data_IF_322713158613
#
_entry.id   IF_322713158613
#
_cell.length_a   1.000
_cell.length_b   1.000
_cell.length_c   1.000
_cell.angle_alpha   90.00
_cell.angle_beta   90.00
_cell.angle_gamma   90.00
#
_symmetry.space_group_name_H-M   'P 1'
#
loop_
_entity.id
_entity.type
_entity.pdbx_description
1 polymer ?
#
# COMPACT_ATOMS: atom_id res chain seq x y z
N UNK A 1 -18.47 28.22 -7.95
CA UNK A 1 -17.77 27.85 -6.74
C UNK A 1 -18.90 27.02 -5.85
N UNK A 2 -19.49 26.24 -5.84
CA UNK A 2 -19.90 25.40 -5.17
C UNK A 2 -19.57 24.47 -3.96
N UNK A 3 -19.85 25.04 -2.43
CA UNK A 3 -19.21 24.27 -1.69
C UNK A 3 -20.49 23.71 -0.58
N UNK A 4 -20.47 22.65 0.12
CA UNK A 4 -21.10 22.26 1.37
C UNK A 4 -20.71 21.71 2.12
N UNK A 5 -21.03 22.43 3.29
CA UNK A 5 -20.31 22.57 5.09
C UNK A 5 -21.18 21.03 5.48
N UNK A 6 -20.50 20.28 5.87
CA UNK A 6 -21.19 18.88 6.25
C UNK A 6 -21.22 18.81 8.25
N UNK A 7 -22.04 19.11 8.84
CA UNK A 7 -22.32 19.24 10.15
C UNK A 7 -22.67 18.01 10.97
N UNK A 8 -21.76 17.12 10.89
CA UNK A 8 -22.31 15.47 11.70
C UNK A 8 -21.14 15.38 12.87
N UNK A 9 -21.98 15.61 14.08
CA UNK A 9 -21.03 14.89 15.21
C UNK A 9 -20.50 13.05 15.39
N UNK A 10 -20.71 13.11 14.44
CA UNK A 10 -20.04 11.00 14.69
C UNK A 10 -19.80 10.77 13.13
N UNK A 11 -18.78 9.63 13.25
CA UNK A 11 -18.01 9.00 14.41
C UNK A 11 -16.57 9.64 14.31
N UNK A 12 -15.70 9.58 15.24
CA UNK A 12 -14.41 10.25 15.30
C UNK A 12 -13.13 9.81 14.46
N UNK A 13 -13.59 8.65 13.84
CA UNK A 13 -13.09 7.79 12.94
C UNK A 13 -12.71 7.88 11.80
N UNK A 14 -13.79 8.31 10.74
CA UNK A 14 -14.05 8.71 10.02
C UNK A 14 -15.02 9.40 9.59
N UNK A 15 -14.76 11.12 9.07
CA UNK A 15 -15.65 11.92 9.08
C UNK A 15 -15.26 13.05 7.71
N UNK A 16 -16.34 13.98 7.50
CA UNK A 16 -16.44 14.89 6.24
C UNK A 16 -16.49 16.22 7.17
N UNK A 17 -15.85 16.93 6.96
CA UNK A 17 -16.36 18.36 7.18
C UNK A 17 -17.01 18.92 5.78
N UNK A 18 -16.70 19.19 4.52
CA UNK A 18 -17.35 19.35 3.43
C UNK A 18 -17.14 18.82 2.32
N UNK A 19 -17.73 19.30 1.21
CA UNK A 19 -17.46 18.81 -0.26
C UNK A 19 -17.46 20.00 -0.78
N UNK A 20 -17.05 19.53 -2.31
CA UNK A 20 -17.40 21.02 -3.40
C UNK A 20 -16.72 20.38 -4.73
N UNK A 21 -17.33 21.53 -5.67
CA UNK A 21 -16.69 21.49 -6.86
C UNK A 21 -16.28 22.37 -7.32
N UNK A 22 -15.46 22.97 -8.62
CA UNK A 22 -15.27 24.12 -8.97
C UNK A 22 -14.80 23.46 -10.51
N UNK A 23 -15.57 24.29 -11.95
CA UNK A 23 -15.63 24.35 -12.86
C UNK A 23 -14.88 25.39 -13.79
N UNK A 24 -13.78 25.32 -14.44
CA UNK A 24 -13.02 25.80 -15.22
C UNK A 24 -12.35 26.77 -14.78
N UNK A 25 -11.05 26.69 -13.73
CA UNK A 25 -10.65 27.69 -12.77
C UNK A 25 -9.64 28.34 -13.78
N UNK A 26 -9.13 29.35 -14.02
CA UNK A 26 -8.28 30.15 -14.70
C UNK A 26 -7.06 30.66 -13.56
N UNK A 27 -6.05 30.85 -13.95
CA UNK A 27 -5.18 31.52 -13.08
C UNK A 27 -4.70 31.76 -11.58
N UNK A 28 -5.59 30.32 -11.18
CA UNK A 28 -5.50 30.30 -9.77
C UNK A 28 -4.34 29.81 -8.74
N UNK A 29 -4.17 30.75 -8.06
CA UNK A 29 -3.14 30.45 -6.86
C UNK A 29 -3.93 29.90 -5.91
N UNK A 30 -3.11 28.59 -4.76
CA UNK A 30 -3.78 28.66 -3.43
C UNK A 30 -3.12 28.40 -2.77
N UNK A 31 -2.74 28.78 -1.56
CA UNK A 31 -1.62 29.26 -0.42
C UNK A 31 -0.53 30.58 -0.50
N UNK A 32 0.13 30.29 0.17
CA UNK A 32 0.35 29.03 0.85
C UNK A 32 0.06 29.10 2.57
N UNK A 33 -1.20 28.05 2.17
CA UNK A 33 -2.10 27.95 3.74
C UNK A 33 -1.69 26.67 4.30
N UNK A 34 -2.58 26.29 5.84
CA UNK A 34 -1.98 25.30 6.39
C UNK A 34 -3.97 24.70 6.82
N UNK A 35 -4.04 23.68 6.78
CA UNK A 35 -4.99 23.28 7.57
C UNK A 35 -5.14 22.29 8.38
N UNK A 36 -6.02 22.23 9.33
CA UNK A 36 -6.23 21.23 10.92
C UNK A 36 -6.96 19.58 10.26
N UNK A 37 -7.10 19.70 8.85
CA UNK A 37 -8.07 18.45 8.49
C UNK A 37 -6.98 18.33 6.81
N UNK A 38 -7.50 17.14 6.38
CA UNK A 38 -7.13 16.47 5.26
C UNK A 38 -7.68 17.41 4.38
N UNK A 39 -7.61 17.62 3.07
CA UNK A 39 -8.33 18.07 2.22
C UNK A 39 -7.83 17.14 0.66
N UNK A 40 -9.03 16.45 0.41
CA UNK A 40 -8.35 15.29 -0.93
C UNK A 40 -9.02 16.29 -1.82
N UNK A 41 -7.80 17.21 -3.06
CA UNK A 41 -8.71 17.39 -4.24
C UNK A 41 -8.45 16.43 -5.38
N UNK A 42 -9.53 16.74 -6.38
CA UNK A 42 -9.36 15.68 -7.49
C UNK A 42 -9.44 16.32 -8.65
N UNK A 43 -8.18 16.41 -9.92
CA UNK A 43 -7.91 16.46 -10.97
C UNK A 43 -9.10 15.83 -11.90
N UNK A 44 -10.23 16.69 -12.03
CA UNK A 44 -10.93 16.18 -13.14
C UNK A 44 -10.16 16.80 -14.61
N UNK A 45 -9.76 18.33 -14.95
CA UNK A 45 -9.37 18.37 -15.75
C UNK A 45 -8.73 19.56 -15.60
N UNK A 46 -7.52 19.51 -16.86
CA UNK A 46 -6.64 20.79 -16.37
C UNK A 46 -5.20 20.36 -15.62
N UNK A 47 -3.95 21.58 -15.76
CA UNK A 47 -2.93 21.10 -15.27
C UNK A 47 -2.59 22.42 -14.23
N UNK A 48 -1.50 21.83 -13.38
CA UNK A 48 -0.73 23.13 -12.28
C UNK A 48 0.05 22.54 -11.50
N UNK A 49 1.03 22.45 -11.05
CA UNK A 49 2.20 22.72 -10.58
C UNK A 49 1.75 23.03 -9.06
N UNK A 50 2.30 22.08 -7.92
CA UNK A 50 2.42 22.06 -6.70
C UNK A 50 3.88 22.75 -6.38
N UNK A 51 4.14 23.38 -5.27
CA UNK A 51 5.16 24.16 -5.11
C UNK A 51 5.73 23.46 -3.64
N UNK A 52 6.36 22.19 -4.14
CA UNK A 52 6.39 21.46 -2.47
C UNK A 52 7.84 21.40 -2.23
N UNK A 53 8.67 21.18 -0.56
CA UNK A 53 9.63 21.33 -0.01
C UNK A 53 10.53 20.32 -0.80
N UNK A 54 10.35 19.25 -2.23
CA UNK A 54 11.43 18.24 -2.14
C UNK A 54 11.36 18.87 -3.61
N UNK A 55 11.14 20.12 -4.23
CA UNK A 55 10.67 20.27 -5.45
C UNK A 55 9.40 20.59 -6.33
N UNK A 56 9.27 21.06 -7.18
CA UNK A 56 8.30 20.90 -8.21
C UNK A 56 7.28 20.04 -8.64
N UNK A 57 5.86 19.79 -8.26
CA UNK A 57 5.18 18.52 -8.39
C UNK A 57 4.35 19.32 -9.44
N UNK A 58 4.26 18.00 -11.09
CA UNK A 58 3.47 18.39 -11.86
C UNK A 58 1.94 17.62 -11.59
N UNK A 59 0.66 18.42 -11.63
CA UNK A 59 -0.54 18.17 -11.06
C UNK A 59 -1.30 18.08 -12.43
N UNK A 60 -1.89 16.80 -12.96
CA UNK A 60 -2.58 16.66 -14.06
C UNK A 60 -3.57 15.75 -13.91
N UNK A 61 -4.53 15.90 -14.93
CA UNK A 61 -5.85 15.40 -15.08
C UNK A 61 -5.37 14.02 -14.37
N UNK A 62 -6.47 13.54 -13.20
CA UNK A 62 -6.55 12.18 -12.58
C UNK A 62 -5.78 12.00 -11.91
N UNK A 63 -5.08 12.96 -11.04
CA UNK A 63 -4.61 12.79 -10.11
C UNK A 63 -5.49 13.11 -8.69
N UNK A 64 -4.92 13.26 -7.55
CA UNK A 64 -5.33 13.78 -5.84
C UNK A 64 -4.72 14.08 -5.72
N UNK A 65 -4.51 15.59 -5.30
CA UNK A 65 -3.67 15.94 -4.67
C UNK A 65 -4.05 16.21 -3.07
N UNK A 66 -2.95 15.74 -2.25
CA UNK A 66 -3.45 15.53 -0.74
C UNK A 66 -3.04 16.43 0.08
N UNK A 67 -3.81 17.41 0.99
CA UNK A 67 -3.48 18.75 1.77
C UNK A 67 -3.36 17.89 3.19
N UNK A 68 -2.34 17.80 3.96
CA UNK A 68 -2.45 16.88 5.14
C UNK A 68 -2.36 17.85 6.55
N UNK A 69 -3.13 17.80 7.54
CA UNK A 69 -3.04 18.51 8.46
C UNK A 69 -1.81 18.99 8.70
N UNK A 70 -1.72 20.50 8.98
CA UNK A 70 -0.81 21.12 9.85
C UNK A 70 0.58 21.28 8.50
N UNK A 71 0.70 20.77 7.26
CA UNK A 71 1.06 20.84 5.80
C UNK A 71 0.89 22.30 5.17
N UNK A 72 2.39 23.13 4.92
CA UNK A 72 1.97 23.92 4.03
C UNK A 72 1.78 23.83 2.85
N UNK A 73 0.92 24.43 2.43
CA UNK A 73 0.56 24.08 0.62
C UNK A 73 0.35 25.04 -0.35
N UNK A 74 1.07 24.74 -1.21
CA UNK A 74 1.29 26.08 -2.20
C UNK A 74 0.90 25.20 -3.56
N UNK A 75 0.04 26.00 -4.61
CA UNK A 75 -0.01 25.51 -5.57
C UNK A 75 -0.37 26.59 -6.66
N UNK A 76 -0.36 26.61 -7.97
CA UNK A 76 -0.54 27.58 -9.37
C UNK A 76 -1.23 26.30 -10.03
N UNK A 77 -2.70 27.06 -11.01
CA UNK A 77 -3.41 26.62 -12.09
C UNK A 77 -2.28 26.66 -13.58
N UNK A 78 -2.44 26.25 -14.25
CA UNK A 78 -1.78 26.86 -15.65
C UNK A 78 -2.18 27.68 -16.40
N UNK A 79 -2.14 28.93 -16.92
CA UNK A 79 -3.28 30.02 -17.71
C UNK A 79 -3.94 29.26 -18.78
N UNK A 80 -2.78 28.27 -19.55
CA UNK A 80 -3.74 27.44 -20.64
C UNK A 80 -4.26 26.35 -20.22
N UNK A 81 -4.55 26.25 -19.32
CA UNK A 81 -4.92 24.94 -18.54
C UNK A 81 -6.46 24.56 -17.53
N UNK A 82 -7.00 25.33 -18.07
CA UNK A 82 -8.17 25.52 -16.22
C UNK A 82 -8.38 24.65 -15.92
N UNK A 83 -8.35 24.30 -14.51
CA UNK A 83 -9.09 23.01 -13.77
C UNK A 83 -10.30 23.21 -13.11
N UNK A 84 -11.05 21.69 -13.78
CA UNK A 84 -12.26 21.12 -13.00
C UNK A 84 -11.66 20.28 -11.84
N UNK A 85 -12.03 20.61 -10.52
CA UNK A 85 -12.03 20.13 -9.47
C UNK A 85 -13.07 19.78 -8.95
N UNK A 86 -12.95 18.46 -8.03
CA UNK A 86 -13.51 18.10 -7.42
C UNK A 86 -12.86 17.67 -6.12
N UNK A 87 -13.08 18.76 -4.80
CA UNK A 87 -12.66 18.10 -3.16
C UNK A 87 -13.56 17.40 -2.28
N UNK A 88 -13.59 17.03 -1.60
CA UNK A 88 -13.81 16.38 0.16
C UNK A 88 -12.61 17.11 1.21
N UNK A 89 -13.35 17.63 2.04
CA UNK A 89 -12.64 17.84 3.25
C UNK A 89 -12.97 16.57 4.47
N UNK A 90 -11.50 16.26 4.90
CA UNK A 90 -11.74 14.55 5.90
C UNK A 90 -11.27 14.73 7.19
N UNK A 91 -11.79 14.29 7.89
CA UNK A 91 -11.27 14.05 9.60
C UNK A 91 -11.44 12.59 9.63
N UNK A 92 -10.40 12.09 11.28
CA UNK A 92 -10.60 10.94 11.60
C UNK A 92 -9.21 10.04 11.28
N UNK A 93 -8.71 8.93 12.48
CA UNK A 93 -7.74 8.86 12.48
C UNK A 93 -7.53 7.42 11.42
N UNK A 94 -8.20 7.08 10.97
CA UNK A 94 -8.23 6.16 9.29
C UNK A 94 -8.13 6.50 8.07
N UNK A 95 -8.50 8.08 8.10
CA UNK A 95 -7.88 8.77 6.85
C UNK A 95 -6.36 8.72 6.77
N UNK A 96 -5.55 8.79 8.08
CA UNK A 96 -3.84 8.66 8.00
C UNK A 96 -3.67 7.45 7.49
N UNK A 97 -4.45 5.95 8.23
CA UNK A 97 -3.78 4.50 8.20
C UNK A 97 -4.32 4.42 6.60
N UNK A 98 -5.69 5.05 5.95
CA UNK A 98 -6.14 4.37 4.50
C UNK A 98 -4.44 5.65 3.54
N UNK A 99 -3.86 6.54 3.84
CA UNK A 99 -2.93 7.44 3.36
C UNK A 99 -1.98 6.36 3.57
N UNK A 100 -1.21 5.65 4.86
CA UNK A 100 -0.68 4.90 4.62
C UNK A 100 -0.57 3.58 3.91
N UNK A 101 -1.67 2.87 3.61
CA UNK A 101 -1.99 1.92 3.09
C UNK A 101 -1.94 2.42 1.22
N UNK A 102 -1.90 3.40 0.63
CA UNK A 102 -1.62 4.02 -0.35
C UNK A 102 0.10 4.27 -0.33
N UNK A 103 0.93 4.21 0.69
CA UNK A 103 2.12 5.23 0.27
C UNK A 103 1.75 6.46 -0.05
N UNK A 104 1.04 7.18 0.66
CA UNK A 104 0.92 8.80 0.27
C UNK A 104 0.85 9.38 1.69
N UNK A 105 1.85 10.56 1.27
CA UNK A 105 2.37 10.75 3.03
C UNK A 105 2.61 12.38 2.39
N UNK A 106 3.30 13.25 3.66
CA UNK A 106 3.42 14.77 3.30
C UNK A 106 4.50 15.00 2.18
N UNK A 107 5.28 13.98 2.32
CA UNK A 107 6.52 13.98 1.36
C UNK A 107 6.06 13.72 -0.43
N UNK A 108 5.24 12.83 -0.46
CA UNK A 108 4.67 12.41 -1.97
C UNK A 108 2.65 12.40 -1.98
N UNK A 109 2.66 13.56 -1.57
CA UNK A 109 1.18 13.94 -1.82
C UNK A 109 0.27 14.31 -2.47
N UNK A 110 0.79 14.03 -4.21
CA UNK A 110 0.15 13.84 -5.05
C UNK A 110 0.04 11.97 -5.62
N UNK A 111 -1.24 11.57 -6.05
CA UNK A 111 -1.69 10.19 -6.41
C UNK A 111 -1.84 9.96 -7.70
N UNK A 112 -1.46 9.52 -8.71
CA UNK A 112 -2.25 9.15 -9.95
C UNK A 112 -3.80 7.71 -9.11
N UNK A 113 -4.67 8.10 -10.24
CA UNK A 113 -6.27 7.26 -10.09
C UNK A 113 -6.11 6.72 -11.17
N UNK A 114 -6.09 5.34 -10.44
CA UNK A 114 -6.33 4.20 -11.36
C UNK A 114 -7.35 3.84 -12.53
N UNK A 115 -8.41 4.17 -11.73
CA UNK A 115 -9.96 4.29 -12.64
C UNK A 115 -10.40 5.31 -12.22
N UNK A 116 -10.29 6.32 -13.03
CA UNK A 116 -10.76 8.20 -12.71
C UNK A 116 -12.25 7.96 -12.93
N UNK A 117 -12.97 6.87 -13.80
CA UNK A 117 -14.82 6.82 -14.02
C UNK A 117 -15.40 6.46 -12.42
N UNK A 118 -14.77 5.43 -11.46
CA UNK A 118 -15.13 5.56 -10.40
C UNK A 118 -14.96 6.27 -9.30
N UNK A 119 -13.41 7.12 -9.19
CA UNK A 119 -13.95 7.88 -8.71
C UNK A 119 -14.28 8.94 -8.99
N UNK A 120 -14.88 9.78 -9.51
CA UNK A 120 -15.29 10.91 -10.49
C UNK A 120 -16.95 10.24 -9.80
N UNK A 121 -17.63 9.38 -10.52
CA UNK A 121 -18.78 9.04 -9.42
C UNK A 121 -18.69 9.04 -8.16
N UNK A 122 -17.97 8.45 -7.42
CA UNK A 122 -17.88 8.68 -5.97
C UNK A 122 -17.85 10.09 -5.09
N UNK A 123 -17.59 10.95 -6.27
CA UNK A 123 -16.93 12.17 -5.79
C UNK A 123 -18.54 13.21 -6.09
N UNK A 124 -18.87 12.51 -7.04
CA UNK A 124 -19.91 13.37 -7.60
C UNK A 124 -21.27 12.80 -6.70
N UNK A 125 -21.56 11.31 -6.24
CA UNK A 125 -22.56 11.12 -5.55
C UNK A 125 -22.42 11.54 -3.73
N UNK A 126 -20.90 11.92 -3.39
CA UNK A 126 -20.80 12.50 -2.29
C UNK A 126 -21.26 13.79 -2.04
N UNK A 127 -21.05 14.66 -3.55
CA UNK A 127 -21.64 16.29 -3.63
C UNK A 127 -23.06 16.06 -3.50
N UNK A 128 -23.69 15.31 -4.49
CA UNK A 128 -25.14 14.94 -4.32
C UNK A 128 -25.50 14.92 -3.06
N UNK A 129 -25.25 13.72 -2.66
CA UNK A 129 -25.87 13.26 -1.09
C UNK A 129 -25.36 14.38 0.16
N UNK A 130 -24.43 15.12 -0.05
CA UNK A 130 -24.11 16.26 1.12
C UNK A 130 -24.80 17.38 0.79
N UNK A 131 -26.18 17.56 0.27
CA UNK A 131 -27.69 18.34 0.01
C UNK A 131 -28.96 17.67 1.17
N UNK A 132 -28.29 16.08 1.47
CA UNK A 132 -29.40 15.54 2.09
C UNK A 132 -29.25 15.74 3.83
N UNK A 133 -29.53 16.56 4.32
CA UNK A 133 -28.97 17.06 5.77
C UNK A 133 -29.62 15.96 6.85
N UNK A 134 -30.33 14.80 6.08
CA UNK A 134 -31.26 13.77 7.39
C UNK A 134 -29.94 12.79 7.52
N UNK A 135 -30.08 12.33 8.56
CA UNK A 135 -29.05 11.24 9.55
C UNK A 135 -28.77 10.24 8.31
N UNK A 136 -29.92 9.63 7.81
CA UNK A 136 -29.42 8.84 6.37
C UNK A 136 -28.16 9.58 5.23
N UNK A 137 -28.68 10.42 4.98
CA UNK A 137 -27.82 11.32 4.02
C UNK A 137 -26.62 11.46 4.12
N UNK A 138 -26.12 12.15 5.77
CA UNK A 138 -25.20 11.67 6.46
C UNK A 138 -24.07 10.42 6.30
N UNK A 139 -24.89 9.78 7.06
CA UNK A 139 -24.77 8.09 7.08
C UNK A 139 -23.89 7.38 5.73
N UNK A 140 -25.05 7.74 4.79
CA UNK A 140 -24.64 7.71 2.97
C UNK A 140 -23.21 7.88 2.90
N UNK A 141 -23.16 9.52 2.84
CA UNK A 141 -21.58 10.49 2.64
C UNK A 141 -20.74 9.76 3.60
N UNK A 142 -20.76 9.22 4.76
CA UNK A 142 -19.10 8.95 5.07
C UNK A 142 -19.23 7.31 4.65
N UNK A 143 -20.59 6.38 4.21
CA UNK A 143 -20.46 5.48 3.22
C UNK A 143 -19.59 5.51 2.13
N UNK A 144 -19.83 6.28 1.55
CA UNK A 144 -19.25 7.14 -0.02
C UNK A 144 -17.43 7.48 0.05
N UNK A 145 -17.25 7.63 1.22
CA UNK A 145 -15.84 8.03 1.88
C UNK A 145 -15.15 6.84 2.16
N UNK A 146 -15.74 5.79 2.37
CA UNK A 146 -15.07 4.32 2.69
C UNK A 146 -15.29 3.49 1.27
N UNK A 147 -16.23 3.66 0.31
CA UNK A 147 -16.23 3.35 -0.95
C UNK A 147 -15.00 3.79 -2.12
N UNK A 148 -14.69 5.33 -1.45
CA UNK A 148 -13.75 6.17 -2.32
C UNK A 148 -12.01 5.52 -1.70
N UNK A 149 -12.08 5.05 -0.75
CA UNK A 149 -10.74 4.60 0.20
C UNK A 149 -11.01 3.13 -0.85
N UNK A 150 -11.67 2.28 -0.78
CA UNK A 150 -12.10 1.01 -1.30
C UNK A 150 -11.40 1.17 -2.53
N UNK A 151 -12.11 2.03 -3.57
CA UNK A 151 -12.07 1.92 -5.16
C UNK A 151 -10.17 2.10 -5.38
N UNK A 152 -9.09 2.89 -4.12
CA UNK A 152 -8.40 3.09 -4.65
C UNK A 152 -7.38 2.46 -4.20
N UNK A 153 -8.08 1.17 -3.00
CA UNK A 153 -6.98 0.26 -2.61
C UNK A 153 -7.40 -0.94 -3.24
N UNK A 154 -8.50 -0.87 -4.05
CA UNK A 154 -8.96 -1.92 -5.10
C UNK A 154 -8.26 -3.14 -5.83
N UNK A 155 -6.74 -2.39 -6.22
CA UNK A 155 -5.60 -2.80 -7.06
C UNK A 155 -4.37 -3.10 -6.28
N UNK A 156 -4.35 -2.12 -4.91
CA UNK A 156 -3.33 -2.30 -3.75
C UNK A 156 -3.23 -3.54 -3.02
N UNK A 157 -2.02 -4.33 -3.33
CA UNK A 157 -1.84 -5.38 -2.29
C UNK A 157 -1.38 -4.65 -0.95
N UNK A 158 -1.56 -4.95 0.08
CA UNK A 158 -1.24 -4.55 1.15
C UNK A 158 0.44 -4.51 1.51
N UNK A 159 1.20 -3.98 2.08
CA UNK A 159 2.63 -4.44 1.73
C UNK A 159 2.34 -6.06 2.77
N UNK A 160 1.82 -6.14 3.65
CA UNK A 160 2.00 -7.75 4.53
C UNK A 160 1.02 -8.59 3.75
N UNK A 161 0.57 -8.51 2.44
CA UNK A 161 -0.24 -9.11 1.90
C UNK A 161 1.54 -9.91 0.77
N UNK A 162 2.29 -8.98 0.37
CA UNK A 162 3.12 -9.60 -0.48
C UNK A 162 3.87 -10.46 0.51
N UNK A 163 4.39 -9.93 1.21
CA UNK A 163 5.38 -10.61 2.91
C UNK A 163 4.20 -12.12 3.29
N UNK A 164 2.79 -12.01 3.46
CA UNK A 164 2.65 -13.18 3.25
C UNK A 164 2.48 -14.10 2.22
N UNK A 165 2.02 -13.51 1.02
CA UNK A 165 2.41 -14.09 -0.28
C UNK A 165 3.62 -15.12 -0.02
N UNK A 166 4.70 -13.98 0.04
CA UNK A 166 5.75 -14.84 -0.36
C UNK A 166 6.46 -15.68 0.61
N UNK A 167 6.07 -15.58 1.98
CA UNK A 167 6.00 -16.95 2.78
C UNK A 167 5.16 -18.04 2.47
N UNK A 168 4.15 -17.95 2.26
CA UNK A 168 2.93 -19.23 1.60
C UNK A 168 3.78 -19.63 0.17
N UNK A 169 4.21 -19.47 -0.77
CA UNK A 169 4.95 -19.64 -1.85
C UNK A 169 6.29 -19.93 -1.58
N UNK A 170 7.07 -19.67 -0.53
CA UNK A 170 8.07 -20.40 0.06
C UNK A 170 7.78 -21.88 0.95
N UNK A 171 6.93 -21.73 1.76
CA UNK A 171 6.31 -22.90 2.36
C UNK A 171 5.83 -24.00 1.16
N UNK A 172 5.12 -23.49 0.49
CA UNK A 172 4.64 -25.34 -0.70
C UNK A 172 5.67 -25.15 -1.72
N UNK A 173 7.05 -24.45 -1.89
CA UNK A 173 7.88 -24.74 -2.81
C UNK A 173 9.24 -24.12 -2.54
N UNK A 174 9.39 -24.99 -0.90
CA UNK A 174 11.10 -24.49 -0.57
C UNK A 174 11.55 -25.62 -1.56
N UNK A 175 11.34 -27.20 -1.65
CA UNK A 175 11.86 -28.09 -1.87
C UNK A 175 12.54 -28.27 -3.63
N UNK A 176 11.70 -26.97 -4.13
CA UNK A 176 12.06 -26.33 -5.70
C UNK A 176 13.24 -25.57 -5.85
N UNK A 177 13.47 -25.56 -6.83
CA UNK A 177 14.44 -24.27 -7.03
C UNK A 177 13.97 -23.14 -7.61
N UNK A 178 13.71 -22.10 -6.44
CA UNK A 178 13.08 -20.97 -5.85
C UNK A 178 13.98 -19.65 -5.67
N UNK A 179 13.66 -19.15 -6.42
CA UNK A 179 14.98 -17.65 -6.05
C UNK A 179 14.14 -16.13 -5.37
N UNK A 180 15.15 -15.61 -4.91
CA UNK A 180 14.19 -14.51 -4.46
C UNK A 180 13.36 -13.63 -5.80
N UNK A 181 14.07 -13.39 -6.66
CA UNK A 181 14.03 -13.10 -8.22
C UNK A 181 13.00 -13.53 -8.71
N UNK A 182 12.72 -15.21 -8.47
CA UNK A 182 11.18 -15.68 -8.91
C UNK A 182 10.02 -15.33 -7.89
N UNK A 183 10.14 -15.10 -6.23
CA UNK A 183 8.97 -15.05 -6.22
C UNK A 183 8.66 -13.46 -6.10
N UNK A 184 9.69 -12.76 -6.30
CA UNK A 184 9.22 -11.16 -6.71
C UNK A 184 8.57 -11.39 -7.79
N UNK A 185 9.16 -11.72 -8.67
CA UNK A 185 8.10 -11.91 -10.39
C UNK A 185 6.78 -12.43 -10.05
N UNK A 186 6.62 -13.67 -9.58
CA UNK A 186 5.10 -13.53 -8.91
C UNK A 186 4.67 -12.89 -8.65
N UNK A 187 5.29 -11.80 -7.46
CA UNK A 187 4.17 -10.95 -6.83
C UNK A 187 4.51 -9.79 -7.87
N UNK A 188 4.87 -9.73 -8.89
CA UNK A 188 4.74 -8.47 -9.92
C UNK A 188 5.38 -7.41 -8.93
N UNK A 189 6.97 -7.59 -8.23
CA UNK A 189 7.00 -6.95 -7.75
C UNK A 189 8.68 -7.34 -8.05
N UNK A 190 9.43 -5.91 -7.36
CA UNK A 190 11.37 -5.99 -7.61
C UNK A 190 11.98 -7.02 -6.68
N UNK A 191 12.61 -8.08 -7.01
CA UNK A 191 13.45 -8.79 -6.02
C UNK A 191 14.22 -7.94 -4.50
N UNK A 192 14.83 -6.68 -5.29
CA UNK A 192 14.96 -5.77 -3.80
C UNK A 192 13.87 -5.45 -3.08
N UNK A 193 12.58 -4.73 -3.61
CA UNK A 193 11.40 -4.16 -3.10
C UNK A 193 11.23 -5.65 -1.92
N UNK A 194 11.14 -6.62 -2.52
CA UNK A 194 10.69 -7.89 -1.59
C UNK A 194 11.72 -8.08 -0.74
N UNK A 195 12.92 -8.16 -1.22
CA UNK A 195 13.80 -7.98 0.21
C UNK A 195 14.00 -7.28 1.62
N UNK A 196 13.26 -6.15 1.23
CA UNK A 196 13.33 -4.87 2.16
C UNK A 196 12.11 -5.29 3.13
N UNK A 197 11.32 -5.50 2.46
CA UNK A 197 9.48 -5.34 3.51
C UNK A 197 9.96 -6.64 3.65
N UNK A 198 10.52 -7.77 3.34
CA UNK A 198 10.21 -9.24 4.06
C UNK A 198 11.21 -8.89 5.33
N UNK A 199 12.36 -8.54 5.25
CA UNK A 199 13.26 -8.48 6.37
C UNK A 199 12.66 -7.45 7.54
N UNK A 200 11.80 -6.14 7.00
CA UNK A 200 11.25 -5.52 7.91
C UNK A 200 10.03 -5.50 9.10
N UNK A 201 9.46 -6.94 8.10
CA UNK A 201 8.01 -7.85 8.46
C UNK A 201 9.15 -9.09 9.81
N UNK A 202 9.51 -9.72 8.91
CA UNK A 202 10.01 -11.27 9.69
C UNK A 202 11.32 -11.09 10.16
N UNK A 203 12.12 -10.06 9.66
CA UNK A 203 13.40 -10.18 10.43
C UNK A 203 14.66 -10.79 9.63
N UNK A 204 13.91 -11.51 8.98
CA UNK A 204 15.04 -12.53 7.96
C UNK A 204 14.91 -12.01 6.65
N UNK A 205 15.91 -12.19 5.97
CA UNK A 205 16.20 -11.79 4.34
C UNK A 205 15.06 -13.28 3.62
N UNK A 206 14.74 -12.95 2.77
CA UNK A 206 13.84 -14.38 2.16
C UNK A 206 14.44 -15.48 1.67
N UNK A 207 15.96 -15.15 1.30
CA UNK A 207 16.94 -16.19 1.55
C UNK A 207 17.14 -17.20 2.35
N UNK A 208 17.27 -16.46 3.64
CA UNK A 208 17.84 -16.88 5.09
C UNK A 208 16.45 -17.61 5.27
N UNK A 209 15.01 -17.31 5.29
CA UNK A 209 13.51 -17.76 5.49
C UNK A 209 13.52 -19.21 4.36
N UNK A 210 13.98 -18.87 3.58
CA UNK A 210 13.76 -20.19 2.38
C UNK A 210 14.76 -21.66 2.91
N UNK A 211 16.28 -21.12 3.23
CA UNK A 211 16.69 -21.79 4.02
C UNK A 211 16.54 -22.34 5.40
N UNK A 212 15.80 -21.70 6.63
CA UNK A 212 15.52 -22.29 7.59
C UNK A 212 14.34 -23.13 7.02
N UNK A 213 13.49 -23.21 6.64
CA UNK A 213 12.15 -24.12 5.92
C UNK A 213 12.92 -25.49 5.63
N UNK A 214 13.80 -25.30 4.86
CA UNK A 214 14.49 -26.76 4.26
C UNK A 214 15.26 -27.08 5.09
N UNK A 215 16.21 -26.67 6.26
CA UNK A 215 16.61 -26.90 7.25
C UNK A 215 15.61 -27.69 8.23
N UNK A 216 14.37 -26.99 8.68
CA UNK A 216 13.01 -27.28 9.19
C UNK A 216 12.37 -28.47 8.88
N UNK A 217 12.12 -28.99 7.92
CA UNK A 217 11.92 -30.10 6.96
C UNK A 217 12.61 -31.61 6.75
N UNK A 218 13.90 -30.83 6.79
CA UNK A 218 15.41 -31.89 7.05
C UNK A 218 14.89 -32.62 8.49
N UNK A 219 15.00 -31.49 9.30
CA UNK A 219 15.11 -32.19 10.58
C UNK A 219 13.94 -32.76 10.74
N UNK A 220 12.49 -33.03 10.42
CA UNK A 220 11.19 -33.51 10.29
C UNK A 220 11.24 -35.04 9.85
N UNK A 221 12.06 -35.34 8.27
CA UNK A 221 12.62 -36.11 7.88
C UNK A 221 13.51 -36.89 8.45
N UNK A 222 14.32 -36.14 9.50
CA UNK A 222 15.74 -36.92 9.79
C UNK A 222 14.89 -37.71 10.47
N UNK A 223 14.09 -37.59 11.57
CA UNK A 223 13.22 -38.12 12.62
C UNK A 223 12.22 -39.14 11.79
N UNK A 224 11.35 -38.94 11.16
CA UNK A 224 10.02 -39.78 10.89
C UNK A 224 10.33 -40.30 9.64
N UNK A 225 12.06 -40.25 8.84
CA UNK A 225 12.15 -41.12 7.90
C UNK A 225 13.63 -42.17 8.07
N UNK A 226 13.46 -43.06 7.54
CA UNK A 226 14.53 -43.81 7.14
C UNK A 226 15.64 -43.48 6.08
N UNK A 227 15.28 -42.67 5.43
CA UNK A 227 15.89 -41.86 3.87
C UNK A 227 17.23 -41.88 4.27
N UNK A 228 17.97 -41.72 3.23
CA UNK A 228 19.48 -41.36 3.47
C UNK A 228 19.90 -40.06 3.70
N UNK A 229 20.75 -39.44 4.41
CA UNK A 229 21.05 -38.15 4.01
C UNK A 229 21.29 -37.20 2.81
N UNK A 230 21.65 -37.99 1.77
CA UNK A 230 21.66 -37.65 0.08
C UNK A 230 19.81 -37.65 -0.11
N UNK A 231 19.07 -38.38 -0.26
CA UNK A 231 17.62 -38.20 -0.19
C UNK A 231 17.08 -36.81 0.19
N UNK A 232 16.89 -37.08 1.40
CA UNK A 232 16.81 -36.18 2.38
C UNK A 232 17.12 -34.49 1.96
N UNK A 233 18.50 -34.40 1.69
CA UNK A 233 19.09 -33.33 0.89
C UNK A 233 18.42 -33.21 -0.02
N UNK A 234 17.88 -33.92 -1.09
CA UNK A 234 17.34 -33.83 -2.46
C UNK A 234 15.81 -33.44 -2.29
N UNK A 235 15.49 -33.71 -1.22
CA UNK A 235 13.58 -33.86 -0.98
C UNK A 235 13.51 -32.18 -0.68
N UNK A 236 14.60 -31.82 0.32
CA UNK A 236 14.51 -30.41 0.58
C UNK A 236 15.10 -29.51 -0.12
N UNK A 237 15.59 -29.51 -1.38
CA UNK A 237 15.75 -28.94 -2.45
C UNK A 237 16.97 -27.89 -1.94
N UNK A 238 18.35 -29.15 -1.45
CA UNK A 238 19.55 -28.98 -1.02
C UNK A 238 20.23 -29.93 -2.52
N UNK A 239 20.59 -30.28 -3.81
CA UNK A 239 20.69 -31.67 -4.39
C UNK A 239 22.27 -31.91 -3.79
N UNK A 240 23.22 -30.97 -3.44
CA UNK A 240 24.57 -31.65 -2.53
C UNK A 240 24.57 -31.46 -1.54
N UNK A 241 25.22 -32.50 -1.25
CA UNK A 241 24.84 -33.38 0.24
C UNK A 241 25.75 -32.95 1.02
N UNK A 242 26.57 -32.36 0.59
CA UNK A 242 28.31 -31.98 1.30
C UNK A 242 27.88 -30.51 1.89
N UNK A 243 27.01 -30.11 0.33
CA UNK A 243 26.82 -28.59 0.82
C UNK A 243 25.49 -28.57 2.26
N UNK A 244 24.83 -29.74 2.28
CA UNK A 244 23.61 -29.62 3.25
C UNK A 244 24.08 -30.06 4.21
N UNK A 245 25.41 -30.70 4.34
CA UNK A 245 25.35 -31.63 5.98
C UNK A 245 26.52 -30.09 6.41
N UNK A 246 26.72 -29.42 5.89
CA UNK A 246 27.28 -27.92 6.16
C UNK A 246 26.70 -26.90 6.60
N UNK A 247 25.63 -27.13 5.93
CA UNK A 247 24.44 -25.63 5.94
C UNK A 247 23.69 -26.08 7.44
N UNK A 248 23.15 -27.72 7.12
CA UNK A 248 22.75 -28.49 8.84
C UNK A 248 23.50 -28.20 9.81
N UNK A 249 24.94 -28.99 9.88
CA UNK A 249 25.66 -28.39 11.19
C UNK A 249 25.70 -27.06 11.56
N UNK A 250 25.82 -26.53 10.87
CA UNK A 250 25.73 -25.00 10.79
C UNK A 250 24.45 -23.59 11.69
N UNK A 251 23.11 -24.14 11.27
CA UNK A 251 22.10 -23.99 11.76
C UNK A 251 21.55 -24.84 13.02
N UNK A 252 21.73 -25.85 13.10
CA UNK A 252 21.16 -26.64 14.26
C UNK A 252 22.67 -27.08 15.23
N UNK A 253 23.77 -26.52 15.23
CA UNK A 253 25.02 -27.00 15.84
C UNK A 253 25.71 -28.46 15.73
N UNK A 254 24.98 -29.55 15.07
CA UNK A 254 25.57 -31.03 15.01
C UNK A 254 25.11 -31.44 13.41
N UNK A 255 25.43 -32.27 13.43
CA UNK A 255 25.61 -32.97 11.94
C UNK A 255 24.01 -33.39 11.60
N UNK A 256 23.56 -33.71 10.29
CA UNK A 256 22.26 -34.74 9.97
C UNK A 256 22.38 -35.51 10.67
N UNK A 257 23.36 -36.62 10.40
CA UNK A 257 23.76 -38.17 11.55
C UNK A 257 23.46 -38.06 12.72
N UNK A 258 24.34 -37.74 13.54
CA UNK A 258 24.26 -36.74 15.12
C UNK A 258 22.74 -36.36 15.30
N UNK A 259 22.05 -35.95 14.60
CA UNK A 259 20.65 -35.36 14.62
C UNK A 259 20.03 -36.42 14.61
N UNK A 260 20.31 -37.26 14.02
CA UNK A 260 19.15 -38.62 13.69
C UNK A 260 19.37 -39.45 14.74
N UNK A 261 20.46 -39.97 15.54
CA UNK A 261 20.87 -40.56 16.70
C UNK A 261 20.37 -40.13 17.99
N UNK A 262 19.71 -38.65 17.86
CA UNK A 262 19.17 -38.26 19.37
C UNK A 262 18.11 -38.68 19.55
#
# INVERSE_FOLDING_TARGET
MQENQFNFTMPKELNMYYCGRRIKTMNHTYGPEIRTHFLIVYIEEGTGTLFHKNGNIRLCPHHLLIMFPNERIHYKVDEDSPWTISWIGVYGNLVNDFFKMLNIDAEYPVYPVENPEMIERILNDIFLYSYDHSLSGKIHCISLIYDFFAALLKNKKLKDDYVKEAIHIIKYNFDKDISVNSIAQTLHITGCHLSRIFKMETGLSPKEFIINERIKNACDLLKNSHASIKEIALSVGIPDPLYFSRLFKRKMGMSPKEFREK
#
